data_IF_887743434410
#
_entry.id   IF_887743434410
#
_cell.length_a   1.000
_cell.length_b   1.000
_cell.length_c   1.000
_cell.angle_alpha   90.00
_cell.angle_beta   90.00
_cell.angle_gamma   90.00
#
_symmetry.space_group_name_H-M   'P 1'
#
loop_
_entity.id
_entity.type
_entity.pdbx_description
1 polymer ?
#
# COMPACT_ATOMS: atom_id res chain seq x y z
N UNK A 1 22.18 -10.19 -24.86
CA UNK A 1 22.41 -8.71 -25.06
C UNK A 1 21.61 -7.72 -24.27
N UNK A 2 21.81 -7.36 -23.28
CA UNK A 2 20.36 -6.68 -22.55
C UNK A 2 21.23 -5.14 -22.39
N UNK A 3 20.58 -4.80 -23.07
CA UNK A 3 20.79 -3.31 -23.08
C UNK A 3 20.72 -2.00 -21.65
N UNK A 4 21.26 -2.08 -20.98
CA UNK A 4 20.90 -0.79 -19.72
C UNK A 4 20.35 0.49 -20.26
N UNK A 5 18.54 0.17 -19.08
CA UNK A 5 17.89 1.14 -19.29
C UNK A 5 18.68 2.65 -18.70
N UNK A 6 19.18 3.67 -19.36
CA UNK A 6 19.67 4.74 -19.28
C UNK A 6 18.73 5.91 -18.41
N UNK A 7 18.76 5.52 -17.47
CA UNK A 7 17.51 6.75 -16.53
C UNK A 7 18.53 8.22 -16.73
N UNK A 8 17.88 8.99 -17.54
CA UNK A 8 18.34 10.27 -17.76
C UNK A 8 17.89 10.81 -16.88
N UNK A 9 18.66 11.63 -16.20
CA UNK A 9 18.87 12.70 -14.62
C UNK A 9 18.61 13.91 -15.09
N UNK A 10 17.54 14.39 -15.74
CA UNK A 10 17.19 15.52 -16.45
C UNK A 10 16.22 16.11 -15.11
N UNK A 11 16.97 17.19 -14.89
CA UNK A 11 16.37 17.68 -13.49
C UNK A 11 15.31 17.58 -12.26
N UNK A 12 15.30 17.26 -11.35
CA UNK A 12 14.45 17.13 -9.90
C UNK A 12 13.77 18.08 -10.37
N UNK A 13 13.42 19.66 -10.61
CA UNK A 13 12.33 20.48 -10.85
C UNK A 13 10.97 19.31 -11.55
N UNK A 14 11.39 18.44 -12.61
CA UNK A 14 10.40 18.03 -13.46
C UNK A 14 10.11 16.95 -12.65
N UNK A 15 10.18 16.39 -12.04
CA UNK A 15 9.59 15.65 -11.15
C UNK A 15 8.36 15.85 -10.06
N UNK A 16 8.86 16.89 -9.47
CA UNK A 16 8.10 17.73 -9.03
C UNK A 16 6.45 18.20 -9.88
N UNK A 17 7.12 18.61 -11.06
CA UNK A 17 6.07 19.19 -12.21
C UNK A 17 5.36 18.35 -12.43
N UNK A 18 5.79 16.77 -12.59
CA UNK A 18 5.23 15.87 -13.07
C UNK A 18 4.06 15.19 -11.95
N UNK A 19 4.51 15.51 -10.39
CA UNK A 19 3.64 15.49 -9.47
C UNK A 19 2.49 16.29 -9.34
N UNK A 20 2.86 17.41 -9.30
CA UNK A 20 1.76 18.64 -9.24
C UNK A 20 0.71 18.68 -10.30
N UNK A 21 1.81 18.03 -11.98
CA UNK A 21 0.93 18.73 -12.94
C UNK A 21 0.89 17.32 -14.55
N UNK A 22 1.15 16.59 -13.64
CA UNK A 22 1.15 15.30 -14.04
C UNK A 22 -0.60 14.74 -14.38
N UNK A 23 -0.75 14.00 -15.26
CA UNK A 23 -2.25 13.44 -15.53
C UNK A 23 -1.98 12.38 -14.52
N UNK A 24 -3.27 12.99 -13.47
CA UNK A 24 -3.85 12.14 -12.39
C UNK A 24 -4.43 10.60 -13.17
N UNK A 25 -3.73 9.62 -12.73
CA UNK A 25 -4.21 8.19 -13.04
C UNK A 25 -5.28 8.02 -13.11
N UNK A 26 -6.02 7.77 -13.90
CA UNK A 26 -7.75 8.37 -13.68
C UNK A 26 -8.08 6.94 -13.16
N UNK A 27 -8.47 7.53 -11.94
CA UNK A 27 -8.78 6.51 -10.83
C UNK A 27 -10.68 6.20 -11.59
N UNK A 28 -11.20 5.37 -11.39
CA UNK A 28 -12.22 5.31 -11.45
C UNK A 28 -13.31 6.06 -11.48
N UNK A 29 -13.23 7.31 -11.93
CA UNK A 29 -14.93 8.24 -12.27
C UNK A 29 -15.51 7.85 -13.18
N UNK A 30 -16.33 7.28 -13.16
CA UNK A 30 -17.88 6.80 -13.62
C UNK A 30 -18.53 7.79 -14.15
N UNK A 31 -17.99 8.14 -15.44
CA UNK A 31 -18.63 9.37 -16.71
C UNK A 31 -18.54 7.77 -17.95
N UNK A 32 -20.04 7.73 -17.94
CA UNK A 32 -21.17 8.01 -18.65
C UNK A 32 -20.55 8.13 -20.61
N UNK A 33 -20.42 6.90 -20.51
CA UNK A 33 -20.98 7.03 -22.46
C UNK A 33 -22.75 7.05 -22.34
N UNK A 34 -22.71 7.98 -23.25
CA UNK A 34 -24.35 7.84 -23.95
C UNK A 34 -24.08 9.14 -25.15
N UNK A 35 -23.73 8.35 -26.35
CA UNK A 35 -23.90 8.70 -27.71
C UNK A 35 -25.41 8.41 -28.23
N UNK A 36 -25.94 9.26 -28.08
CA UNK A 36 -27.66 9.43 -28.70
C UNK A 36 -28.14 9.95 -29.78
N UNK A 37 -27.87 9.62 -30.78
CA UNK A 37 -28.88 9.56 -32.58
C UNK A 37 -30.13 10.56 -32.29
N UNK A 38 -30.10 11.06 -32.57
CA UNK A 38 -31.59 12.06 -32.03
C UNK A 38 -32.73 11.24 -33.18
N UNK A 39 -33.61 10.47 -33.15
CA UNK A 39 -34.52 9.76 -33.63
C UNK A 39 -35.74 10.44 -33.75
N UNK A 40 -35.85 10.95 -34.90
CA UNK A 40 -37.81 11.49 -35.16
C UNK A 40 -38.74 10.56 -34.70
N UNK A 41 -39.83 11.12 -33.64
CA UNK A 41 -41.08 10.21 -33.48
C UNK A 41 -42.38 11.50 -33.61
N UNK A 42 -43.16 11.26 -34.44
CA UNK A 42 -44.15 12.31 -35.12
C UNK A 42 -45.25 12.82 -33.74
N UNK A 43 -45.75 13.24 -34.09
CA UNK A 43 -46.59 14.47 -33.31
C UNK A 43 -48.75 13.84 -33.56
N UNK A 44 -48.88 12.91 -32.48
CA UNK A 44 -50.61 12.42 -32.48
C UNK A 44 -51.25 12.56 -31.32
N UNK A 45 -52.09 13.11 -30.86
CA UNK A 45 -52.76 14.05 -29.95
C UNK A 45 -54.09 13.51 -30.05
N UNK A 46 -54.20 12.77 -28.50
CA UNK A 46 -55.81 11.98 -28.19
C UNK A 46 -55.23 12.83 -26.69
N UNK A 47 -56.19 13.81 -26.00
CA UNK A 47 -57.24 14.33 -25.86
C UNK A 47 -57.68 12.39 -24.63
N UNK A 48 -58.00 12.87 -23.82
CA UNK A 48 -58.84 12.07 -22.03
C UNK A 48 -59.17 13.12 -21.13
N UNK A 49 -60.38 13.76 -21.08
CA UNK A 49 -61.22 14.02 -20.11
C UNK A 49 -60.48 13.55 -18.84
N UNK A 50 -60.32 15.19 -17.71
CA UNK A 50 -60.44 14.92 -16.66
C UNK A 50 -61.06 15.40 -15.36
N UNK A 51 -61.65 14.45 -14.35
CA UNK A 51 -62.42 14.69 -13.63
C UNK A 51 -61.98 15.09 -12.30
N UNK A 52 -62.91 15.65 -11.51
CA UNK A 52 -62.52 16.21 -10.31
C UNK A 52 -61.11 16.20 -9.19
N UNK A 53 -61.10 17.39 -8.52
CA UNK A 53 -60.65 17.47 -7.27
C UNK A 53 -59.33 17.63 -6.77
N UNK A 54 -59.29 18.68 -6.26
CA UNK A 54 -58.20 19.13 -5.23
C UNK A 54 -56.55 19.54 -5.37
N UNK A 55 -56.56 20.75 -5.58
CA UNK A 55 -55.40 21.80 -5.11
C UNK A 55 -53.96 21.31 -4.42
N UNK A 56 -53.16 21.15 -6.15
CA UNK A 56 -51.90 21.14 -5.51
C UNK A 56 -51.67 22.04 -6.85
N UNK A 57 -50.19 22.87 -6.69
CA UNK A 57 -50.06 24.19 -7.40
C UNK A 57 -50.23 24.03 -8.73
N UNK A 58 -50.68 25.13 -8.98
CA UNK A 58 -50.69 26.00 -10.49
C UNK A 58 -49.31 25.59 -11.02
N UNK A 59 -49.29 24.51 -11.95
CA UNK A 59 -48.23 24.66 -13.36
C UNK A 59 -49.09 24.73 -14.06
N UNK A 60 -49.01 26.42 -14.10
CA UNK A 60 -49.55 26.86 -15.29
C UNK A 60 -49.66 26.76 -16.35
N UNK A 61 -50.67 26.20 -17.30
CA UNK A 61 -51.19 25.52 -18.52
C UNK A 61 -50.36 26.28 -19.29
N UNK A 62 -49.19 25.21 -20.45
CA UNK A 62 -48.20 25.97 -21.29
C UNK A 62 -49.36 26.63 -22.12
N UNK A 63 -48.65 28.49 -21.94
CA UNK A 63 -49.25 29.12 -23.05
C UNK A 63 -48.34 28.71 -24.24
N UNK A 64 -48.94 27.99 -25.41
CA UNK A 64 -48.65 27.59 -26.61
C UNK A 64 -48.43 29.13 -27.43
N UNK A 65 -48.11 29.90 -27.23
CA UNK A 65 -48.70 31.68 -27.26
C UNK A 65 -46.59 31.95 -27.52
N UNK A 66 -46.27 31.83 -26.82
CA UNK A 66 -44.26 32.35 -26.43
C UNK A 66 -43.33 31.85 -27.12
N UNK A 67 -43.82 31.96 -28.21
CA UNK A 67 -42.68 31.06 -29.27
C UNK A 67 -42.12 32.43 -29.92
N UNK A 68 -41.59 33.33 -28.77
CA UNK A 68 -40.60 35.12 -29.92
C UNK A 68 -39.47 35.05 -28.71
N UNK A 69 -38.67 35.50 -28.76
CA UNK A 69 -37.07 35.60 -28.22
C UNK A 69 -37.15 35.36 -26.83
N UNK A 70 -38.17 36.24 -26.02
CA UNK A 70 -38.69 36.01 -24.71
C UNK A 70 -38.69 34.69 -24.35
N UNK A 71 -39.42 33.86 -25.38
CA UNK A 71 -39.62 32.77 -24.75
C UNK A 71 -39.03 31.36 -24.73
N UNK A 72 -37.95 31.77 -25.91
CA UNK A 72 -36.65 30.82 -25.51
C UNK A 72 -35.81 31.20 -24.44
N UNK A 73 -36.05 32.44 -24.14
CA UNK A 73 -35.12 32.60 -22.84
C UNK A 73 -35.70 31.83 -21.60
N UNK A 74 -36.99 32.22 -21.16
CA UNK A 74 -37.28 31.22 -20.39
C UNK A 74 -37.81 29.90 -20.51
N UNK A 75 -37.50 29.43 -21.39
CA UNK A 75 -37.29 27.89 -22.19
C UNK A 75 -35.95 27.18 -21.28
N UNK A 76 -35.11 28.37 -21.50
CA UNK A 76 -33.73 28.02 -21.11
C UNK A 76 -33.45 27.67 -20.01
N UNK A 77 -33.80 28.62 -19.31
CA UNK A 77 -33.94 28.85 -17.86
C UNK A 77 -34.32 27.63 -17.26
N UNK A 78 -35.59 27.18 -17.66
CA UNK A 78 -36.58 25.78 -17.24
C UNK A 78 -35.63 24.61 -17.48
N UNK A 79 -35.42 24.68 -18.85
CA UNK A 79 -34.09 23.75 -18.97
C UNK A 79 -32.98 23.71 -18.60
N UNK A 80 -32.12 24.17 -18.17
CA UNK A 80 -31.14 24.63 -17.10
C UNK A 80 -31.48 23.96 -15.35
N UNK A 81 -32.29 24.84 -15.25
CA UNK A 81 -32.96 24.05 -13.60
C UNK A 81 -32.96 22.65 -13.47
N UNK A 82 -33.64 22.51 -14.92
CA UNK A 82 -34.12 20.94 -15.00
C UNK A 82 -32.64 19.90 -14.94
N UNK A 83 -31.37 20.41 -15.64
CA UNK A 83 -30.31 20.09 -15.72
C UNK A 83 -29.50 19.59 -14.52
N UNK A 84 -29.63 21.29 -13.69
CA UNK A 84 -29.25 21.17 -11.93
C UNK A 84 -30.01 20.02 -11.26
N UNK A 85 -31.15 19.77 -11.34
CA UNK A 85 -32.12 19.01 -10.59
C UNK A 85 -31.40 17.33 -10.80
N UNK A 86 -31.59 17.17 -12.24
CA UNK A 86 -31.02 16.07 -12.92
C UNK A 86 -29.45 15.56 -11.96
N UNK A 87 -28.59 16.26 -12.49
CA UNK A 87 -27.23 16.43 -11.75
C UNK A 87 -27.51 16.33 -10.47
N UNK A 88 -27.82 16.70 -9.11
CA UNK A 88 -28.10 16.63 -7.71
C UNK A 88 -28.84 15.48 -7.62
N UNK A 89 -30.06 14.71 -8.43
CA UNK A 89 -30.72 13.43 -8.25
C UNK A 89 -29.62 12.37 -8.57
N UNK A 90 -28.62 12.84 -9.81
CA UNK A 90 -27.53 11.57 -9.73
C UNK A 90 -26.60 11.34 -8.85
N UNK A 91 -26.04 12.75 -8.16
CA UNK A 91 -25.34 13.02 -6.97
C UNK A 91 -26.22 12.33 -5.80
N UNK A 92 -27.11 12.14 -5.56
CA UNK A 92 -27.90 11.59 -4.24
C UNK A 92 -27.95 10.31 -4.58
N UNK A 93 -28.34 9.34 -5.57
CA UNK A 93 -28.50 8.43 -5.98
C UNK A 93 -26.96 7.65 -5.89
N UNK A 94 -25.89 8.48 -6.00
CA UNK A 94 -24.73 7.83 -6.00
C UNK A 94 -24.27 7.45 -4.32
N UNK A 95 -24.70 8.95 -3.55
CA UNK A 95 -24.35 8.92 -2.47
C UNK A 95 -25.40 7.81 -1.77
N UNK A 96 -26.16 7.77 -1.92
CA UNK A 96 -27.28 6.73 -1.60
C UNK A 96 -27.12 4.97 -1.29
N UNK A 97 -26.72 4.65 -3.00
CA UNK A 97 -25.35 3.52 -3.10
C UNK A 97 -24.79 3.49 -2.36
N UNK A 98 -23.35 4.42 -2.24
CA UNK A 98 -22.57 4.53 -1.27
C UNK A 98 -22.91 4.15 0.38
N UNK A 99 -24.24 4.61 0.80
CA UNK A 99 -24.89 4.66 2.37
C UNK A 99 -25.21 3.09 1.89
N UNK A 100 -25.77 2.98 0.90
CA UNK A 100 -26.13 1.57 1.30
C UNK A 100 -25.46 -0.06 1.11
N UNK A 101 -24.38 0.49 0.60
CA UNK A 101 -22.76 -0.56 0.13
C UNK A 101 -22.62 -0.35 1.77
N UNK A 102 -22.52 0.77 2.25
CA UNK A 102 -22.00 0.89 3.78
C UNK A 102 -22.59 0.10 4.57
N UNK A 103 -23.83 0.67 4.57
CA UNK A 103 -24.65 0.09 5.88
C UNK A 103 -25.49 -1.56 5.67
N UNK A 104 -25.43 -1.59 5.22
CA UNK A 104 -26.09 -3.54 4.55
C UNK A 104 -24.86 -4.40 4.93
N UNK A 105 -23.31 -3.43 5.02
CA UNK A 105 -22.19 -4.26 5.76
C UNK A 105 -22.29 -4.42 7.44
N UNK A 106 -22.98 -4.08 8.42
CA UNK A 106 -22.64 -4.08 9.69
C UNK A 106 -21.94 -5.28 10.08
N UNK A 107 -22.21 -6.32 9.04
CA UNK A 107 -21.55 -7.79 9.59
C UNK A 107 -19.82 -7.60 8.69
N UNK A 108 -20.41 -6.96 7.48
CA UNK A 108 -18.83 -7.32 6.82
C UNK A 108 -17.84 -6.06 6.81
N UNK A 109 -18.11 -4.98 7.55
CA UNK A 109 -17.39 -4.01 7.83
C UNK A 109 -16.84 -4.14 8.84
N UNK A 110 -17.41 -5.05 10.12
CA UNK A 110 -16.38 -5.76 11.11
C UNK A 110 -15.26 -6.28 10.18
N UNK A 111 -15.33 -6.91 9.51
CA UNK A 111 -14.74 -7.93 8.73
C UNK A 111 -13.78 -7.65 7.97
N UNK A 112 -14.43 -6.40 7.28
CA UNK A 112 -13.62 -5.60 6.55
C UNK A 112 -12.36 -3.86 7.13
N UNK A 113 -12.86 -3.68 8.56
CA UNK A 113 -12.05 -3.36 9.56
C UNK A 113 -10.85 -3.65 9.65
N UNK A 114 -11.19 -5.18 10.37
CA UNK A 114 -10.40 -5.75 10.74
C UNK A 114 -9.16 -6.47 9.88
N UNK A 115 -9.37 -6.91 8.41
CA UNK A 115 -8.67 -6.81 7.75
C UNK A 115 -8.24 -5.59 7.18
N UNK A 116 -8.63 -4.51 7.43
CA UNK A 116 -7.72 -3.13 6.69
C UNK A 116 -6.78 -2.85 7.97
N UNK A 117 -7.05 -3.10 9.54
CA UNK A 117 -6.62 -3.44 10.45
C UNK A 117 -4.44 -4.25 10.32
N UNK A 118 -5.12 -5.53 9.95
CA UNK A 118 -4.17 -6.64 9.98
C UNK A 118 -3.50 -5.89 8.45
N UNK A 119 -3.80 -5.69 7.73
CA UNK A 119 -3.09 -4.99 6.57
C UNK A 119 -2.39 -4.18 7.39
N UNK A 120 -2.81 -3.06 8.08
CA UNK A 120 -1.82 -2.11 8.20
C UNK A 120 -0.95 -2.48 9.08
N UNK A 121 -1.36 -3.30 10.28
CA UNK A 121 -0.16 -3.98 11.08
C UNK A 121 1.08 -4.39 10.30
N UNK A 122 0.73 -6.08 9.47
CA UNK A 122 1.39 -6.18 8.65
C UNK A 122 2.27 -5.19 7.59
N UNK A 123 2.26 -4.16 7.16
CA UNK A 123 2.56 -3.29 6.90
C UNK A 123 3.76 -2.08 7.67
N UNK A 124 2.87 -1.74 8.62
CA UNK A 124 3.78 -1.81 9.97
C UNK A 124 4.88 -2.38 9.84
N UNK A 125 4.57 -3.58 10.65
CA UNK A 125 5.85 -4.44 10.92
C UNK A 125 6.76 -4.77 9.87
N UNK A 126 6.34 -5.02 8.39
CA UNK A 126 7.31 -4.67 7.20
C UNK A 126 8.67 -3.60 7.50
N UNK A 127 8.21 -2.59 7.72
CA UNK A 127 9.00 -1.46 7.83
C UNK A 127 9.78 -1.04 9.15
N UNK A 128 9.12 -1.80 10.29
CA UNK A 128 9.69 -1.97 11.35
C UNK A 128 11.34 -2.51 11.22
N UNK A 129 10.67 -3.51 10.56
CA UNK A 129 11.88 -4.72 10.05
C UNK A 129 13.06 -4.53 9.30
N UNK A 130 12.46 -3.78 8.25
CA UNK A 130 13.20 -3.42 6.66
C UNK A 130 14.19 -2.01 7.53
N UNK A 131 13.74 -0.86 8.45
CA UNK A 131 14.53 -0.05 8.95
C UNK A 131 15.72 -0.82 9.93
N UNK A 132 15.56 -1.73 10.64
CA UNK A 132 16.09 -2.23 11.14
C UNK A 132 17.30 -3.64 11.33
N UNK A 133 16.94 -3.73 9.95
CA UNK A 133 18.13 -4.95 9.21
C UNK A 133 18.93 -3.51 8.61
N UNK A 134 20.30 -3.69 9.11
CA UNK A 134 21.49 -3.17 8.24
C UNK A 134 21.74 -3.77 7.17
N UNK A 135 21.63 -2.89 6.35
CA UNK A 135 22.00 -3.43 4.34
C UNK A 135 23.12 -2.55 5.16
N UNK A 136 24.79 -3.65 4.90
CA UNK A 136 26.31 -3.23 4.58
C UNK A 136 26.53 -2.57 3.02
N UNK A 137 27.01 -1.48 3.02
CA UNK A 137 27.24 -0.99 1.68
C UNK A 137 28.57 -0.93 1.61
N UNK A 138 29.70 -1.20 2.06
CA UNK A 138 30.70 -0.79 2.69
C UNK A 138 31.59 -1.99 3.26
N UNK A 139 32.30 -1.99 3.06
CA UNK A 139 33.70 -2.84 4.20
C UNK A 139 33.63 -2.46 5.41
N UNK A 140 34.17 -1.03 5.35
CA UNK A 140 34.30 -0.36 6.63
C UNK A 140 32.95 -0.50 7.69
N UNK A 141 31.77 -0.06 6.80
CA UNK A 141 30.13 -0.77 7.41
C UNK A 141 30.44 -1.55 8.24
N UNK A 142 30.77 -3.08 7.63
CA UNK A 142 30.71 -4.40 7.95
C UNK A 142 31.35 -4.54 9.24
N UNK A 143 32.82 -3.63 9.08
CA UNK A 143 33.75 -4.32 10.51
C UNK A 143 33.39 -3.53 11.86
N UNK A 144 33.00 -2.11 11.34
CA UNK A 144 32.23 -0.96 12.37
C UNK A 144 31.31 -1.82 13.04
N UNK A 145 30.51 -2.18 12.23
CA UNK A 145 28.97 -3.15 12.29
C UNK A 145 29.43 -4.70 13.37
N UNK A 146 30.14 -5.16 13.50
CA UNK A 146 31.03 -6.10 14.39
C UNK A 146 31.14 -5.53 15.52
N UNK A 147 32.51 -4.52 15.31
CA UNK A 147 33.36 -4.01 16.62
C UNK A 147 32.21 -3.25 17.41
N UNK A 148 31.13 -2.35 16.87
CA UNK A 148 30.22 -1.39 18.09
C UNK A 148 29.04 -1.62 18.76
N UNK A 149 28.92 -3.34 18.27
CA UNK A 149 27.84 -3.93 18.98
C UNK A 149 27.86 -5.25 20.39
N UNK A 150 28.86 -4.76 21.26
CA UNK A 150 29.62 -5.38 22.40
C UNK A 150 28.11 -6.06 22.94
N UNK A 151 28.08 -7.16 23.53
CA UNK A 151 27.52 -8.26 24.13
C UNK A 151 26.00 -8.19 23.51
N UNK A 152 25.93 -8.46 22.51
CA UNK A 152 25.04 -8.37 21.81
C UNK A 152 25.40 -9.91 20.78
N UNK A 153 23.86 -10.47 20.41
CA UNK A 153 23.82 -11.71 18.99
C UNK A 153 23.93 -10.46 17.82
N UNK A 154 25.15 -11.03 17.02
CA UNK A 154 24.86 -10.38 15.82
C UNK A 154 25.18 -10.98 14.46
N UNK A 155 23.69 -11.17 13.38
CA UNK A 155 23.66 -12.00 12.10
C UNK A 155 23.66 -11.56 11.16
N UNK A 156 24.55 -11.73 10.41
CA UNK A 156 24.90 -11.11 9.21
C UNK A 156 24.48 -12.13 7.61
N UNK A 157 23.73 -11.99 6.49
CA UNK A 157 23.30 -12.68 6.11
C UNK A 157 23.58 -11.93 5.08
N UNK A 158 25.24 -12.97 4.19
CA UNK A 158 25.51 -12.63 2.40
C UNK A 158 24.61 -13.38 2.14
N UNK A 159 24.21 -12.38 1.31
CA UNK A 159 23.29 -12.80 0.02
C UNK A 159 23.06 -12.07 -1.43
N UNK A 160 22.14 -12.13 -2.09
CA UNK A 160 22.24 -12.14 -3.67
C UNK A 160 20.50 -12.40 -4.06
N UNK A 161 20.13 -11.08 -4.33
CA UNK A 161 18.80 -10.47 -5.09
C UNK A 161 18.27 -12.01 -6.34
N UNK A 162 18.90 -12.76 -7.01
CA UNK A 162 19.26 -13.59 -7.55
C UNK A 162 19.10 -14.94 -7.66
N UNK A 163 19.24 -15.29 -5.53
CA UNK A 163 19.16 -16.15 -5.30
C UNK A 163 18.29 -16.62 -4.15
N UNK A 164 17.19 -17.60 -4.62
CA UNK A 164 15.92 -17.92 -4.15
C UNK A 164 16.16 -18.40 -2.59
N UNK A 165 17.32 -18.50 -2.13
CA UNK A 165 17.74 -19.19 -0.76
C UNK A 165 17.87 -18.07 0.16
N UNK A 166 18.57 -17.04 -1.17
CA UNK A 166 18.81 -15.57 -0.19
C UNK A 166 17.19 -14.90 -0.04
N UNK A 167 16.39 -15.05 -0.87
CA UNK A 167 15.08 -14.32 -1.01
C UNK A 167 14.64 -15.23 0.50
N UNK A 168 14.39 -15.91 1.03
CA UNK A 168 13.71 -17.29 2.16
C UNK A 168 14.54 -16.55 3.02
N UNK A 169 15.99 -16.82 2.89
CA UNK A 169 16.62 -16.19 4.61
C UNK A 169 16.17 -14.48 4.63
N UNK A 170 15.93 -13.37 3.92
CA UNK A 170 15.35 -12.31 3.77
C UNK A 170 14.29 -11.99 4.74
N UNK A 171 13.22 -12.89 4.35
CA UNK A 171 11.69 -13.21 4.71
C UNK A 171 11.92 -13.34 6.26
N UNK A 172 12.94 -14.53 6.22
CA UNK A 172 13.35 -14.87 7.83
C UNK A 172 13.95 -14.14 8.63
N UNK A 173 14.87 -13.01 8.23
CA UNK A 173 15.26 -12.09 9.01
C UNK A 173 13.97 -10.66 9.14
N UNK A 174 13.51 -10.72 8.41
CA UNK A 174 12.09 -9.77 8.83
C UNK A 174 11.42 -10.43 9.87
N UNK A 175 10.92 -11.26 9.45
CA UNK A 175 10.52 -12.19 11.04
C UNK A 175 11.62 -11.93 12.40
N UNK A 176 12.52 -12.40 12.72
CA UNK A 176 13.36 -12.29 13.36
C UNK A 176 13.76 -10.47 13.93
N UNK A 177 13.55 -9.79 12.82
CA UNK A 177 13.81 -8.55 13.54
C UNK A 177 12.46 -7.90 14.40
N UNK A 178 11.21 -8.58 14.10
CA UNK A 178 9.99 -7.85 14.31
C UNK A 178 10.18 -9.18 16.03
N UNK A 179 10.50 -10.27 16.36
CA UNK A 179 10.25 -10.74 17.09
C UNK A 179 11.30 -10.47 18.52
N UNK A 180 12.60 -10.35 18.10
CA UNK A 180 14.01 -9.76 18.49
C UNK A 180 14.33 -8.86 18.67
N UNK A 181 13.44 -7.54 19.32
CA UNK A 181 14.33 -6.41 19.64
C UNK A 181 15.47 -6.47 19.34
N UNK A 182 16.71 -6.96 20.77
CA UNK A 182 17.55 -7.09 21.07
C UNK A 182 18.53 -7.58 19.91
N UNK A 183 18.24 -8.59 18.92
CA UNK A 183 19.19 -9.09 17.94
C UNK A 183 19.50 -8.35 16.94
N UNK A 184 20.99 -8.12 16.35
CA UNK A 184 21.40 -7.16 15.82
C UNK A 184 21.60 -8.25 14.19
N UNK A 185 20.80 -7.69 13.09
CA UNK A 185 20.54 -8.05 12.27
C UNK A 185 21.07 -7.31 11.00
N UNK A 186 22.46 -7.99 10.24
CA UNK A 186 22.71 -7.11 8.82
C UNK A 186 22.15 -7.80 7.94
N UNK A 187 22.79 -7.48 6.55
CA UNK A 187 22.79 -8.25 5.44
C UNK A 187 23.51 -7.48 4.58
N UNK A 188 24.63 -8.51 3.74
CA UNK A 188 25.56 -7.46 2.65
C UNK A 188 25.55 -8.33 1.83
N UNK A 189 26.32 -7.83 0.70
CA UNK A 189 26.71 -8.71 -0.81
C UNK A 189 27.50 -9.32 -0.74
N UNK A 190 27.73 -9.75 -1.33
CA UNK A 190 29.05 -10.78 -1.56
C UNK A 190 30.23 -9.80 -1.96
N UNK A 191 30.20 -9.25 -2.72
CA UNK A 191 31.07 -8.24 -3.46
C UNK A 191 31.74 -6.97 -2.45
N UNK A 192 30.52 -7.09 -1.40
CA UNK A 192 31.30 -5.45 -0.51
C UNK A 192 32.33 -6.15 0.52
N UNK A 193 32.58 -7.37 0.88
CA UNK A 193 33.34 -7.88 1.27
C UNK A 193 34.34 -8.11 1.16
N UNK A 194 34.71 -8.40 -0.38
CA UNK A 194 35.56 -9.00 -1.53
C UNK A 194 35.60 -10.48 -1.28
N UNK A 195 34.62 -11.28 -1.34
CA UNK A 195 34.32 -12.16 -1.92
C UNK A 195 34.76 -12.63 -3.54
N UNK A 196 34.78 -13.93 -3.54
CA UNK A 196 34.77 -14.04 -5.28
C UNK A 196 33.95 -14.16 -5.93
N UNK A 197 33.30 -13.78 -7.27
CA UNK A 197 32.33 -14.28 -7.89
C UNK A 197 31.87 -15.66 -7.56
N UNK A 198 33.05 -16.61 -7.62
CA UNK A 198 32.56 -18.13 -7.08
C UNK A 198 31.63 -18.70 -6.35
N UNK A 199 32.15 -17.58 -5.12
CA UNK A 199 31.52 -17.31 -3.77
C UNK A 199 30.08 -17.10 -4.13
N UNK A 200 29.65 -16.08 -4.83
CA UNK A 200 28.45 -15.47 -5.21
C UNK A 200 27.50 -16.94 -6.00
N UNK A 201 27.97 -17.51 -6.58
CA UNK A 201 27.58 -18.83 -7.51
C UNK A 201 26.97 -20.02 -6.38
N UNK A 202 28.32 -20.16 -5.75
CA UNK A 202 28.09 -21.85 -4.91
C UNK A 202 28.24 -21.54 -3.44
N UNK A 203 27.87 -20.29 -2.47
CA UNK A 203 28.20 -20.14 -1.61
C UNK A 203 26.91 -19.81 -0.77
N UNK A 204 25.92 -18.87 -1.44
CA UNK A 204 24.90 -18.20 -0.88
C UNK A 204 23.55 -19.14 -0.95
N UNK A 205 22.67 -19.03 0.08
CA UNK A 205 22.59 -17.79 1.09
C UNK A 205 23.80 -18.26 2.48
N UNK A 206 24.74 -17.14 3.02
CA UNK A 206 25.48 -17.54 3.96
C UNK A 206 25.13 -16.85 4.89
N UNK A 207 24.81 -17.17 6.51
CA UNK A 207 24.84 -16.92 7.38
C UNK A 207 25.91 -16.85 8.45
N UNK A 208 26.45 -15.92 8.84
CA UNK A 208 27.10 -15.63 10.46
C UNK A 208 26.76 -15.10 11.06
N UNK A 209 27.39 -15.69 12.27
CA UNK A 209 26.67 -15.07 13.82
C UNK A 209 28.32 -15.11 14.37
N UNK A 210 27.90 -13.73 15.12
CA UNK A 210 28.63 -13.30 15.50
C UNK A 210 28.22 -13.11 17.13
N UNK A 211 29.44 -12.80 18.00
CA UNK A 211 29.13 -12.25 19.67
C UNK A 211 30.43 -11.57 20.31
N UNK A 212 30.62 -10.48 20.89
CA UNK A 212 31.45 -9.98 20.66
C UNK A 212 32.98 -9.78 19.90
N UNK A 213 32.78 -9.72 19.04
CA UNK A 213 33.56 -9.90 18.09
C UNK A 213 33.98 -11.18 17.51
N UNK A 214 33.37 -12.11 17.83
CA UNK A 214 33.79 -13.60 18.09
C UNK A 214 33.24 -14.07 16.49
N UNK A 215 33.74 -15.06 15.43
CA UNK A 215 32.55 -15.14 14.94
C UNK A 215 32.41 -16.75 15.29
N UNK A 216 31.20 -16.73 15.72
CA UNK A 216 30.81 -18.48 16.08
C UNK A 216 30.30 -19.27 15.34
N UNK A 217 29.48 -19.17 14.11
CA UNK A 217 29.19 -19.59 12.94
C UNK A 217 29.34 -19.23 12.03
N UNK A 218 29.40 -19.96 10.68
CA UNK A 218 29.57 -19.59 9.32
C UNK A 218 29.44 -20.63 8.73
N UNK A 219 27.62 -20.49 8.10
CA UNK A 219 26.79 -21.32 7.76
C UNK A 219 26.73 -21.02 6.06
N UNK A 220 27.12 -21.58 5.25
CA UNK A 220 27.55 -21.56 3.71
C UNK A 220 26.83 -22.43 3.26
N UNK A 221 25.62 -21.72 1.96
CA UNK A 221 24.39 -22.81 1.67
C UNK A 221 23.48 -23.22 2.85
N UNK A 222 22.88 -22.38 3.94
CA UNK A 222 22.02 -22.54 4.72
C UNK A 222 20.77 -23.33 4.30
N UNK A 223 20.57 -23.31 3.23
CA UNK A 223 19.52 -23.54 2.70
C UNK A 223 19.91 -25.61 2.48
N UNK A 224 21.24 -26.10 2.80
CA UNK A 224 21.21 -27.23 2.56
C UNK A 224 21.30 -28.07 3.83
N UNK A 225 20.93 -27.43 5.32
CA UNK A 225 20.40 -27.95 6.63
C UNK A 225 19.06 -27.90 6.65
N UNK A 226 18.73 -26.65 6.46
CA UNK A 226 17.30 -25.97 6.76
C UNK A 226 16.23 -26.28 5.56
N UNK A 227 16.47 -26.46 4.44
CA UNK A 227 15.66 -26.67 2.80
C UNK A 227 15.45 -25.26 2.51
N UNK A 228 14.99 -25.23 1.43
CA UNK A 228 14.33 -24.00 0.44
C UNK A 228 13.58 -23.04 1.12
N UNK A 229 13.19 -23.42 1.72
CA UNK A 229 12.11 -22.61 2.36
C UNK A 229 11.49 -23.23 3.89
N UNK A 230 12.36 -22.40 4.64
CA UNK A 230 12.06 -22.66 6.23
C UNK A 230 11.67 -20.81 6.84
N UNK A 231 11.36 -21.28 8.45
CA UNK A 231 10.58 -20.60 9.23
C UNK A 231 11.94 -19.81 10.30
N UNK A 232 11.68 -19.01 10.92
CA UNK A 232 12.27 -18.16 12.17
C UNK A 232 13.16 -18.90 12.89
N UNK A 233 12.12 -20.28 13.18
CA UNK A 233 11.24 -21.06 14.30
C UNK A 233 12.89 -21.81 13.98
N UNK A 234 12.56 -22.53 12.82
CA UNK A 234 13.23 -23.72 12.21
C UNK A 234 14.70 -22.88 12.66
N UNK A 235 15.31 -21.66 11.95
CA UNK A 235 16.49 -21.31 12.11
C UNK A 235 17.32 -21.40 13.24
N UNK A 236 16.22 -20.75 14.26
CA UNK A 236 16.48 -20.64 15.20
C UNK A 236 16.72 -21.67 16.19
N UNK A 237 15.93 -23.14 15.79
CA UNK A 237 16.26 -24.20 16.33
C UNK A 237 17.63 -24.93 15.80
N UNK A 238 17.94 -24.78 14.69
CA UNK A 238 19.28 -25.17 13.92
C UNK A 238 20.39 -24.61 14.43
N UNK A 239 20.20 -23.06 14.94
CA UNK A 239 20.93 -22.66 15.57
C UNK A 239 21.21 -23.08 17.00
N UNK A 240 20.55 -23.28 18.12
CA UNK A 240 20.17 -24.15 19.40
C UNK A 240 20.97 -25.48 19.00
N UNK A 241 20.77 -26.07 18.03
CA UNK A 241 21.53 -27.46 17.61
C UNK A 241 23.05 -27.36 17.73
N UNK A 242 23.92 -26.32 16.86
CA UNK A 242 24.75 -25.91 16.86
C UNK A 242 25.76 -25.05 17.89
N UNK A 243 25.14 -24.92 19.03
CA UNK A 243 25.60 -24.57 20.68
C UNK A 243 25.49 -23.06 20.03
N UNK A 244 25.18 -22.77 19.32
CA UNK A 244 24.19 -21.25 19.32
C UNK A 244 23.04 -20.54 20.33
N UNK A 245 23.01 -20.45 21.50
CA UNK A 245 21.88 -20.06 21.93
C UNK A 245 21.63 -18.84 22.37
N UNK A 246 21.14 -18.06 21.27
CA UNK A 246 20.78 -16.46 21.49
C UNK A 246 19.94 -16.38 22.38
N UNK A 247 19.37 -16.95 23.56
CA UNK A 247 18.72 -16.38 24.72
C UNK A 247 17.60 -15.45 24.27
N UNK A 248 17.00 -16.40 23.62
CA UNK A 248 15.63 -15.92 23.28
C UNK A 248 14.34 -16.52 24.51
N UNK A 249 14.35 -16.26 25.48
CA UNK A 249 13.29 -16.01 26.00
C UNK A 249 12.02 -15.80 25.40
N UNK A 250 10.91 -16.48 25.23
CA UNK A 250 9.72 -16.51 24.51
C UNK A 250 8.89 -14.99 25.05
N UNK A 251 9.07 -13.77 23.81
CA UNK A 251 8.74 -12.78 23.98
C UNK A 251 7.07 -13.43 23.74
N UNK A 252 6.16 -13.70 24.54
CA UNK A 252 5.03 -13.83 23.72
C UNK A 252 4.72 -12.46 23.32
N UNK A 253 4.12 -12.12 22.07
CA UNK A 253 3.61 -10.91 21.39
C UNK A 253 2.53 -10.01 22.08
N UNK A 254 3.24 -9.68 23.27
CA UNK A 254 2.26 -8.45 23.63
C UNK A 254 2.28 -7.45 23.10
N UNK A 255 1.78 -7.05 21.60
CA UNK A 255 1.30 -6.57 21.03
C UNK A 255 -0.35 -5.55 21.93
N UNK A 256 0.58 -5.35 22.99
CA UNK A 256 -0.35 -4.03 24.06
C UNK A 256 0.02 -2.75 23.16
N UNK A 257 -0.93 -2.35 22.88
CA UNK A 257 -1.85 -1.76 21.90
C UNK A 257 -0.90 -0.14 22.92
N UNK A 258 0.19 0.26 22.46
CA UNK A 258 0.64 1.67 23.18
C UNK A 258 1.47 2.45 22.11
N UNK A 259 0.80 2.66 21.19
CA UNK A 259 1.06 4.45 20.37
C UNK A 259 0.19 5.51 20.34
N UNK A 260 1.43 6.03 21.62
CA UNK A 260 0.82 6.74 21.42
C UNK A 260 -0.05 7.95 20.37
N UNK A 261 -1.28 8.15 20.84
CA UNK A 261 -2.10 9.29 20.09
C UNK A 261 -1.54 10.69 20.23
N UNK A 262 -0.38 10.95 19.51
CA UNK A 262 0.28 12.49 19.38
C UNK A 262 -0.82 13.15 18.83
N UNK A 263 -1.65 13.37 19.32
CA UNK A 263 -2.97 14.65 18.99
C UNK A 263 -1.79 15.90 18.96
N UNK A 264 -1.44 15.95 17.59
CA UNK A 264 -1.24 17.23 17.62
C UNK A 264 -2.39 18.29 16.84
N UNK A 265 -2.65 18.87 18.23
CA UNK A 265 -3.56 19.95 18.11
C UNK A 265 -2.73 21.10 17.17
N UNK A 266 -3.58 21.04 16.26
CA UNK A 266 -3.11 22.07 15.10
C UNK A 266 -3.83 23.34 15.75
N UNK A 267 -3.03 24.19 16.24
CA UNK A 267 -3.43 25.52 16.85
C UNK A 267 -3.59 26.62 15.35
N UNK A 268 -5.35 26.15 15.32
CA UNK A 268 -5.40 27.57 14.27
C UNK A 268 -5.13 28.76 14.88
N UNK A 269 -4.21 29.34 15.00
CA UNK A 269 -3.76 30.90 15.52
C UNK A 269 -2.76 31.20 14.20
N UNK A 270 -3.32 32.04 13.09
CA UNK A 270 -2.96 33.36 12.56
C UNK A 270 -2.76 33.87 10.79
#
# INVERSE_FOLDING_TARGET
>A
MTCPVHIRVDNMANLEAKLLYGDTAGYCSSSDEDDVEVDKVDRTLQRYDNEAAETKPHLTPRNYRNTGPKGVLEDYKICKAKLEEKESKKYEQILAQAKTCTLSGESENNSLEELRRKRLLEMKDYLYAMKKINELTKKEEFLDYIESNWNRWILIHIYDEDNEGSITLNKVFNTLAIRYPNLKLAKVLPMTIGMSPQFRMKGLPTLQVYRDEILLGNFIRITDQLGEKFTADQLIHFLSENEIELGMCDYTTNIGDNYGDENTNIDDDY
#
